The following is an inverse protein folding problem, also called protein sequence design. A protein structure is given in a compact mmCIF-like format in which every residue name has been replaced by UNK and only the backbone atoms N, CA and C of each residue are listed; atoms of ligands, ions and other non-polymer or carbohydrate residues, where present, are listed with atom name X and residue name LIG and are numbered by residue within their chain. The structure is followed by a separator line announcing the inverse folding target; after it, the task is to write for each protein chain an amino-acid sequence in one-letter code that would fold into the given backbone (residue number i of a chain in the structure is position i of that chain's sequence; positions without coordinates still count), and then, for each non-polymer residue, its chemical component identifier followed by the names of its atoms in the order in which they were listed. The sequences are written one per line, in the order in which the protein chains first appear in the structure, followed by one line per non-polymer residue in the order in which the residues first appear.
data_IF_226845852411
#
_entry.id   IF_226845852411
#
_cell.length_a   1.000
_cell.length_b   1.000
_cell.length_c   1.000
_cell.angle_alpha   90.00
_cell.angle_beta   90.00
_cell.angle_gamma   90.00
#
_symmetry.space_group_name_H-M   'P 1'
#
loop_
_entity.id
_entity.type
_entity.pdbx_description
1 polymer ?
#
# COMPACT_ATOMS: atom_id res chain seq x y z
N UNK A 1 -2.96 -36.47 -8.95
CA UNK A 1 -4.14 -37.41 -8.04
C UNK A 1 -4.39 -37.29 -6.59
N UNK A 2 -3.51 -37.71 -6.00
CA UNK A 2 -2.86 -37.36 -4.33
C UNK A 2 -3.07 -35.79 -4.23
N UNK A 3 -2.07 -34.65 -4.85
CA UNK A 3 -2.11 -33.73 -4.60
C UNK A 3 -3.00 -32.65 -4.67
N UNK A 4 -4.12 -32.82 -5.39
CA UNK A 4 -5.84 -32.02 -5.34
C UNK A 4 -6.28 -32.39 -3.98
N UNK A 5 -6.38 -33.29 -3.74
CA UNK A 5 -7.07 -33.74 -1.85
C UNK A 5 -5.76 -33.27 -0.85
N UNK A 6 -4.78 -33.44 -0.96
CA UNK A 6 -3.87 -33.48 0.08
C UNK A 6 -3.71 -31.52 0.08
N UNK A 7 -3.98 -30.66 -0.90
CA UNK A 7 -4.17 -29.12 -1.49
C UNK A 7 -4.96 -28.76 -0.69
N UNK A 8 -6.57 -29.45 -0.82
CA UNK A 8 -7.61 -28.80 0.03
C UNK A 8 -7.95 -28.77 1.36
N UNK A 9 -7.53 -29.92 1.90
CA UNK A 9 -7.25 -30.00 3.17
C UNK A 9 -6.22 -29.37 4.01
N UNK A 10 -5.24 -28.93 2.73
CA UNK A 10 -3.98 -28.01 3.76
C UNK A 10 -4.75 -26.43 3.64
N UNK A 11 -5.40 -25.93 2.50
CA UNK A 11 -6.06 -24.93 2.37
C UNK A 11 -6.89 -24.91 3.77
N UNK A 12 -7.69 -25.27 3.46
CA UNK A 12 -8.93 -25.50 4.46
C UNK A 12 -7.99 -25.03 6.02
N UNK A 13 -7.08 -26.12 6.30
CA UNK A 13 -6.49 -25.50 7.87
C UNK A 13 -6.17 -23.90 7.86
N UNK A 14 -5.17 -24.00 7.12
CA UNK A 14 -4.40 -22.80 6.82
C UNK A 14 -5.31 -21.78 7.09
N UNK A 15 -6.46 -21.82 6.22
CA UNK A 15 -7.37 -21.04 6.02
C UNK A 15 -8.25 -20.04 7.84
N UNK A 16 -8.47 -21.49 8.19
CA UNK A 16 -9.36 -21.44 9.59
C UNK A 16 -8.47 -21.31 10.43
N UNK A 17 -6.70 -20.96 10.75
CA UNK A 17 -5.77 -20.86 11.33
C UNK A 17 -5.40 -19.32 11.42
N UNK A 18 -5.73 -18.77 10.04
CA UNK A 18 -5.29 -17.03 10.04
C UNK A 18 -6.42 -16.51 11.20
N UNK A 19 -5.55 -15.52 11.71
CA UNK A 19 -6.02 -14.46 13.17
C UNK A 19 -7.17 -13.61 12.29
N UNK A 20 -7.73 -13.26 13.06
CA UNK A 20 -8.80 -12.27 12.88
C UNK A 20 -8.17 -11.26 13.23
N UNK A 21 -8.21 -10.23 11.65
CA UNK A 21 -7.30 -8.86 11.68
C UNK A 21 -8.67 -7.79 12.18
N UNK A 22 -8.54 -7.00 13.47
CA UNK A 22 -9.56 -6.50 14.24
C UNK A 22 -9.29 -4.69 13.75
N UNK A 23 -10.13 -4.71 13.28
CA UNK A 23 -10.12 -2.89 13.22
C UNK A 23 -9.79 -1.70 14.43
N UNK A 24 -8.92 -0.91 13.86
CA UNK A 24 -8.66 0.08 14.99
C UNK A 24 -9.84 0.73 15.90
N UNK A 25 -9.52 0.58 17.13
CA UNK A 25 -10.61 1.54 17.85
C UNK A 25 -10.82 2.77 17.46
N UNK A 26 -11.76 3.80 16.73
CA UNK A 26 -11.69 5.46 16.31
C UNK A 26 -13.14 5.93 17.55
N UNK A 27 -12.60 6.98 17.69
CA UNK A 27 -13.78 7.73 18.31
C UNK A 27 -14.51 9.16 17.77
N UNK A 28 -15.26 9.49 17.78
CA UNK A 28 -16.56 10.57 16.77
C UNK A 28 -15.03 11.56 17.33
N UNK A 29 -15.05 12.88 17.02
CA UNK A 29 -14.18 13.61 17.11
C UNK A 29 -14.54 15.06 16.31
N UNK A 30 -14.97 15.61 16.82
CA UNK A 30 -16.42 17.62 16.43
C UNK A 30 -15.40 18.72 16.49
N UNK A 31 -14.22 18.44 17.31
CA UNK A 31 -13.10 19.34 17.55
C UNK A 31 -12.93 20.52 16.24
N UNK A 32 -12.37 21.50 16.25
CA UNK A 32 -11.15 22.74 15.33
C UNK A 32 -10.44 21.39 14.59
N UNK A 33 -11.03 21.69 13.07
CA UNK A 33 -9.62 20.88 11.98
C UNK A 33 -8.93 22.10 11.43
N UNK A 34 -7.91 22.57 11.96
CA UNK A 34 -7.10 23.50 10.93
C UNK A 34 -6.24 22.57 10.00
N UNK A 35 -5.90 22.89 8.54
CA UNK A 35 -5.50 22.32 7.51
C UNK A 35 -4.52 23.42 6.85
N UNK A 36 -3.45 22.52 6.62
CA UNK A 36 -2.71 23.51 5.66
C UNK A 36 -2.18 22.59 4.60
N UNK A 37 -2.00 23.55 3.15
CA UNK A 37 -1.67 22.60 2.11
C UNK A 37 -0.59 22.01 1.88
N UNK A 38 -0.24 21.03 0.93
CA UNK A 38 1.27 20.20 1.22
C UNK A 38 2.46 20.92 0.81
N UNK A 39 1.78 22.21 0.00
CA UNK A 39 2.67 22.93 -0.69
C UNK A 39 3.30 23.69 0.23
N UNK A 40 2.72 24.43 1.21
CA UNK A 40 3.32 25.15 2.71
C UNK A 40 4.27 24.06 3.21
N UNK A 41 3.88 23.02 3.33
CA UNK A 41 4.65 22.09 4.09
C UNK A 41 6.08 21.76 3.23
N UNK A 42 5.80 22.18 2.38
CA UNK A 42 7.25 21.90 1.31
C UNK A 42 7.87 23.37 1.22
N UNK A 43 7.18 24.32 0.67
CA UNK A 43 8.50 25.61 1.27
C UNK A 43 8.71 25.81 2.50
N UNK A 44 8.12 24.99 3.82
CA UNK A 44 8.79 25.48 5.12
C UNK A 44 9.95 24.00 5.10
N UNK A 45 10.26 23.18 4.21
CA UNK A 45 11.14 22.12 3.91
C UNK A 45 11.11 21.24 4.93
N UNK A 46 9.78 21.19 5.28
CA UNK A 46 9.08 19.76 5.90
C UNK A 46 8.85 18.73 5.03
N UNK A 47 8.44 19.33 4.19
CA UNK A 47 8.37 18.02 3.01
C UNK A 47 9.15 17.98 1.69
N UNK A 48 9.99 17.16 0.92
CA UNK A 48 10.75 17.14 -0.49
C UNK A 48 9.85 16.25 -1.52
N UNK A 49 9.11 17.21 -2.81
CA UNK A 49 9.01 15.48 -3.45
C UNK A 49 9.59 15.41 -4.65
N UNK A 50 10.07 14.29 -5.02
CA UNK A 50 10.87 14.15 -6.09
C UNK A 50 9.53 13.52 -7.06
N UNK A 51 10.55 13.50 -8.09
CA UNK A 51 10.18 13.20 -9.64
C UNK A 51 11.30 12.62 -10.57
N UNK A 52 10.73 11.56 -11.00
CA UNK A 52 11.77 10.76 -11.96
C UNK A 52 11.70 10.97 -13.86
N UNK A 53 12.36 11.06 -14.35
CA UNK A 53 11.97 11.08 -15.62
C UNK A 53 11.60 10.28 -15.83
N UNK A 54 10.43 10.01 -17.44
CA UNK A 54 10.26 8.88 -18.11
C UNK A 54 11.15 8.09 -18.79
N UNK A 55 12.50 8.43 -19.05
CA UNK A 55 13.51 8.12 -19.38
C UNK A 55 14.19 7.02 -18.69
N UNK A 56 14.03 7.37 -16.99
CA UNK A 56 15.08 6.81 -16.61
C UNK A 56 14.19 5.05 -16.43
N UNK A 57 15.03 3.86 -16.23
CA UNK A 57 14.56 2.54 -16.59
C UNK A 57 14.43 2.02 -17.79
N UNK A 58 14.55 2.97 -19.09
CA UNK A 58 14.48 2.12 -20.60
C UNK A 58 15.43 1.13 -20.60
N UNK A 59 16.68 1.13 -20.02
CA UNK A 59 18.05 0.60 -20.36
C UNK A 59 18.15 -0.28 -19.05
N UNK A 60 18.17 -1.35 -19.06
CA UNK A 60 18.31 -2.04 -17.93
C UNK A 60 19.70 -1.75 -16.82
N UNK A 61 19.89 -2.85 -15.95
CA UNK A 61 20.63 -2.12 -14.45
C UNK A 61 20.19 -3.59 -13.49
N UNK A 62 20.86 -3.64 -11.94
CA UNK A 62 21.10 -4.49 -11.14
C UNK A 62 20.05 -3.89 -9.69
N UNK A 63 19.60 -2.61 -10.29
CA UNK A 63 19.31 -1.99 -9.05
C UNK A 63 17.70 -2.60 -9.03
N UNK A 64 16.92 -2.89 -7.87
CA UNK A 64 15.02 -3.08 -8.00
C UNK A 64 15.07 -1.51 -8.02
N UNK A 65 13.92 -1.28 -8.66
CA UNK A 65 12.92 -0.30 -8.74
C UNK A 65 11.27 -0.46 -9.29
N UNK A 66 10.83 0.00 -8.07
CA UNK A 66 9.35 0.41 -8.01
C UNK A 66 9.04 1.09 -9.22
N UNK A 67 7.57 0.20 -9.52
CA UNK A 67 6.81 0.80 -10.35
C UNK A 67 5.70 1.04 -9.81
N UNK A 68 4.89 2.53 -10.50
CA UNK A 68 3.62 2.46 -10.37
C UNK A 68 2.89 1.47 -10.08
N UNK A 69 2.68 0.56 -11.16
CA UNK A 69 2.29 -0.98 -10.48
C UNK A 69 2.42 -1.42 -9.03
N UNK A 70 3.55 -1.76 -9.28
CA UNK A 70 3.86 -2.32 -7.69
C UNK A 70 3.44 -1.22 -6.61
N UNK A 71 3.30 -0.03 -6.76
CA UNK A 71 2.64 0.89 -5.70
C UNK A 71 1.22 0.70 -5.87
N UNK A 72 0.36 0.40 -6.83
CA UNK A 72 -0.98 -0.06 -6.62
C UNK A 72 -1.47 -1.15 -6.05
N UNK A 73 -0.89 -2.32 -6.13
CA UNK A 73 -0.73 -3.65 -5.95
C UNK A 73 -0.37 -3.81 -4.50
N UNK A 74 0.35 -2.79 -3.88
CA UNK A 74 0.77 -3.23 -2.67
C UNK A 74 1.85 -3.87 -2.53
N UNK A 75 2.86 -4.28 -3.50
CA UNK A 75 4.13 -5.17 -3.33
C UNK A 75 5.06 -4.68 -3.67
N UNK A 76 6.63 -5.72 -3.10
CA UNK A 76 7.68 -5.78 -3.84
C UNK A 76 7.91 -5.33 -5.36
N UNK A 77 9.05 -4.23 -5.44
CA UNK A 77 9.70 -3.92 -6.82
C UNK A 77 9.73 -4.57 -7.77
N UNK A 78 9.26 -4.65 -8.69
CA UNK A 78 9.24 -5.70 -9.66
C UNK A 78 9.74 -5.23 -11.26
N UNK A 79 10.38 -4.06 -11.21
CA UNK A 79 11.32 -3.64 -12.63
C UNK A 79 12.77 -3.63 -11.75
N UNK A 80 13.50 -3.32 -12.75
CA UNK A 80 15.20 -3.03 -12.69
C UNK A 80 15.67 -2.02 -13.13
N UNK A 81 16.21 -1.33 -13.11
CA UNK A 81 16.88 0.20 -13.13
C UNK A 81 18.55 -0.08 -13.11
N UNK A 82 19.09 1.42 -13.56
CA UNK A 82 20.36 1.03 -13.23
C UNK A 82 20.67 2.70 -12.28
N UNK A 83 21.12 2.85 -11.08
CA UNK A 83 21.29 3.96 -10.10
C UNK A 83 21.84 4.72 -10.61
N UNK A 84 23.09 4.71 -11.68
CA UNK A 84 24.20 5.71 -11.93
C UNK A 84 23.64 6.37 -13.51
N UNK A 85 21.98 6.23 -13.73
CA UNK A 85 21.23 6.71 -14.44
C UNK A 85 21.23 8.07 -14.24
N UNK A 86 21.12 9.61 -14.89
CA UNK A 86 21.37 10.94 -14.37
C UNK A 86 19.41 11.54 -13.64
N UNK A 87 19.41 11.52 -12.98
CA UNK A 87 17.61 12.00 -11.85
C UNK A 87 17.56 11.01 -11.52
N UNK A 88 17.89 9.29 -11.45
CA UNK A 88 17.92 8.43 -10.78
C UNK A 88 17.30 8.66 -9.22
N UNK A 89 16.36 8.10 -8.59
CA UNK A 89 16.11 8.74 -7.16
C UNK A 89 15.98 7.46 -6.52
N UNK A 90 16.63 7.25 -5.28
CA UNK A 90 16.80 6.07 -4.51
C UNK A 90 15.73 6.38 -3.02
N UNK A 91 14.77 5.19 -2.98
CA UNK A 91 13.38 5.11 -2.21
C UNK A 91 14.70 4.63 -0.87
N UNK A 92 14.27 5.44 0.41
CA UNK A 92 14.60 5.80 1.83
C UNK A 92 13.73 4.96 2.59
N UNK A 93 13.76 4.24 3.89
CA UNK A 93 12.77 3.90 4.39
C UNK A 93 11.84 5.23 5.14
N UNK A 94 10.25 4.82 5.13
CA UNK A 94 9.35 5.90 5.44
C UNK A 94 9.34 7.33 4.25
N UNK A 95 10.25 7.07 3.27
CA UNK A 95 9.24 7.32 2.20
C UNK A 95 8.03 7.65 1.74
N UNK A 96 7.37 8.38 1.34
CA UNK A 96 5.88 7.91 0.54
C UNK A 96 5.75 8.32 -1.06
N UNK A 97 5.81 6.98 -0.90
CA UNK A 97 5.31 6.84 -3.13
C UNK A 97 3.80 7.05 -3.54
N UNK A 98 3.70 7.72 -4.26
CA UNK A 98 2.35 8.38 -4.64
C UNK A 98 2.09 7.85 -6.36
N UNK A 99 1.48 6.74 -6.95
CA UNK A 99 1.29 6.47 -7.98
C UNK A 99 0.17 7.74 -8.61
N UNK A 100 0.54 8.61 -9.71
CA UNK A 100 -0.13 9.35 -9.58
C UNK A 100 -0.78 9.38 -11.53
N UNK A 101 -1.98 8.37 -11.29
CA UNK A 101 -2.59 7.55 -12.38
C UNK A 101 -4.46 8.25 -12.14
N UNK A 102 -4.96 7.43 -13.06
CA UNK A 102 -6.65 7.53 -12.56
C UNK A 102 -6.46 6.77 -11.95
N UNK A 103 -5.87 5.19 -11.53
CA UNK A 103 -6.11 5.13 -10.26
C UNK A 103 -4.99 5.16 -9.31
N UNK A 104 -4.92 6.07 -8.61
CA UNK A 104 -3.89 6.52 -8.26
C UNK A 104 -3.83 5.81 -6.84
N UNK A 105 -2.86 5.62 -5.93
CA UNK A 105 -2.39 4.90 -5.28
C UNK A 105 -1.37 5.64 -4.23
N UNK A 106 -0.81 5.13 -2.93
CA UNK A 106 -0.10 5.76 -2.07
C UNK A 106 0.33 4.65 -1.28
N UNK A 107 1.55 4.45 -0.93
CA UNK A 107 2.00 3.16 0.01
C UNK A 107 3.45 4.43 0.54
N UNK A 108 3.45 4.04 2.11
CA UNK A 108 4.55 3.79 2.54
C UNK A 108 5.89 3.07 2.23
N UNK A 109 7.45 3.57 1.88
CA UNK A 109 8.04 2.60 1.69
C UNK A 109 8.71 1.85 2.36
N UNK A 110 8.79 0.86 2.74
CA UNK A 110 9.72 0.27 3.64
C UNK A 110 11.22 -0.23 3.28
N UNK A 111 11.20 -0.37 1.99
CA UNK A 111 12.46 -0.94 1.73
C UNK A 111 13.82 0.01 1.43
N UNK A 112 14.82 -0.38 1.29
CA UNK A 112 16.09 0.94 1.08
C UNK A 112 16.38 0.61 0.06
N UNK A 113 17.14 1.21 -0.90
CA UNK A 113 18.02 0.59 -2.12
C UNK A 113 17.56 0.42 -3.40
N UNK A 114 16.15 0.94 -3.43
CA UNK A 114 15.02 0.67 -4.39
C UNK A 114 14.82 1.97 -5.22
N UNK A 115 14.95 1.90 -6.61
CA UNK A 115 15.14 3.18 -7.52
C UNK A 115 13.58 3.67 -7.45
N UNK A 116 13.26 4.63 -7.30
CA UNK A 116 11.68 5.14 -8.00
C UNK A 116 11.33 5.02 -9.38
N UNK A 117 10.63 4.44 -9.77
CA UNK A 117 10.00 4.14 -11.34
C UNK A 117 9.58 5.62 -11.58
N UNK A 118 8.90 5.79 -13.04
CA UNK A 118 8.39 6.76 -13.51
C UNK A 118 7.15 6.35 -13.51
N UNK A 119 6.28 7.47 -13.12
CA UNK A 119 4.74 7.95 -13.13
C UNK A 119 4.45 7.99 -11.43
N UNK A 120 5.48 8.16 -10.57
CA UNK A 120 5.38 8.14 -9.13
C UNK A 120 6.16 9.21 -8.76
N UNK A 121 5.22 9.98 -7.57
CA UNK A 121 5.78 11.03 -7.07
C UNK A 121 6.04 10.69 -5.96
N UNK A 122 7.36 10.92 -5.30
CA UNK A 122 8.22 10.41 -4.24
C UNK A 122 7.96 11.93 -3.21
N UNK A 123 7.21 11.40 -1.75
CA UNK A 123 7.37 12.81 -0.58
C UNK A 123 7.88 12.47 0.45
N UNK A 124 8.86 12.70 0.63
CA UNK A 124 9.94 12.18 1.59
C UNK A 124 9.81 13.33 3.02
N UNK A 125 9.56 13.10 3.62
CA UNK A 125 9.28 13.72 5.10
C UNK A 125 10.74 13.78 6.04
N UNK A 126 10.90 15.26 6.69
CA UNK A 126 11.74 15.35 8.03
C UNK A 126 10.57 14.88 8.78
N UNK A 127 11.54 13.63 9.20
CA UNK A 127 10.34 12.52 10.14
C UNK A 127 10.59 13.59 11.49
N UNK A 128 11.17 14.30 11.96
CA UNK A 128 10.86 15.35 12.80
C UNK A 128 9.94 16.37 12.95
N UNK A 129 9.26 16.41 11.74
CA UNK A 129 8.08 17.27 11.31
C UNK A 129 6.82 17.01 11.02
N UNK A 130 6.67 15.72 10.15
CA UNK A 130 5.71 14.81 9.42
C UNK A 130 6.11 13.67 9.88
N UNK A 131 4.97 13.29 10.20
CA UNK A 131 4.78 11.34 10.44
C UNK A 131 4.62 10.89 9.21
N UNK A 132 5.57 10.04 8.32
CA UNK A 132 4.66 9.78 7.10
C UNK A 132 3.88 8.80 7.44
N UNK A 133 3.45 8.02 8.18
CA UNK A 133 2.19 7.31 7.96
C UNK A 133 0.81 8.07 7.84
N UNK A 134 0.78 8.97 8.48
CA UNK A 134 0.21 9.92 8.66
C UNK A 134 -0.37 10.59 7.03
N UNK A 135 0.76 11.03 6.66
CA UNK A 135 1.25 11.95 5.93
C UNK A 135 0.64 10.84 4.77
N UNK A 136 0.61 9.07 4.36
CA UNK A 136 0.67 8.56 3.56
C UNK A 136 -1.23 8.30 3.74
N UNK A 137 -1.75 8.29 5.13
CA UNK A 137 -3.44 8.02 5.12
C UNK A 137 -4.12 9.63 4.58
N UNK A 138 -3.91 10.73 4.75
CA UNK A 138 -3.89 11.90 4.50
C UNK A 138 -3.94 12.16 3.17
N UNK A 139 -2.62 11.72 2.32
CA UNK A 139 -2.80 11.62 0.93
C UNK A 139 -3.82 10.30 0.41
N UNK A 140 -4.10 9.49 0.63
CA UNK A 140 -5.08 8.32 0.47
C UNK A 140 -6.19 8.59 0.61
N UNK A 141 -6.64 9.19 1.51
CA UNK A 141 -8.30 9.99 2.01
C UNK A 141 -8.51 11.15 0.94
N UNK A 142 -7.28 11.71 0.79
CA UNK A 142 -7.31 12.96 -0.88
C UNK A 142 -7.91 12.25 -2.09
N UNK A 143 -6.94 10.85 -2.30
CA UNK A 143 -7.36 9.97 -3.33
C UNK A 143 -8.50 9.56 -3.45
N UNK A 144 -9.28 9.14 -2.44
CA UNK A 144 -10.67 8.54 -2.46
C UNK A 144 -11.57 9.81 -2.49
N UNK A 145 -11.48 10.62 -2.13
CA UNK A 145 -12.24 11.86 -2.27
C UNK A 145 -11.95 12.65 -3.80
N UNK A 146 -10.97 12.06 -4.64
CA UNK A 146 -11.06 12.86 -5.87
C UNK A 146 -12.09 12.28 -7.01
N UNK A 147 -12.78 11.10 -6.43
CA UNK A 147 -13.84 10.76 -7.56
C UNK A 147 -13.17 10.01 -8.51
N UNK A 148 -11.74 9.78 -8.83
CA UNK A 148 -11.25 9.40 -10.21
C UNK A 148 -10.35 10.59 -11.10
N UNK A 149 -10.36 11.63 -10.44
CA UNK A 149 -10.42 13.24 -10.98
C UNK A 149 -8.25 13.09 -10.51
N UNK A 150 -7.71 13.64 -11.19
CA UNK A 150 -5.79 13.59 -10.57
C UNK A 150 -6.26 14.61 -9.95
N UNK A 151 -5.07 13.93 -8.68
CA UNK A 151 -4.81 14.75 -7.43
C UNK A 151 -3.78 15.64 -7.63
N UNK A 152 -4.11 17.21 -7.33
CA UNK A 152 -2.87 17.77 -7.09
C UNK A 152 -2.98 17.73 -5.71
N UNK A 153 -1.58 16.98 -5.77
CA UNK A 153 -0.58 17.23 -4.66
C UNK A 153 -0.34 18.13 -3.69
N UNK A 154 -0.05 19.07 -4.07
CA UNK A 154 0.68 20.37 -3.45
C UNK A 154 -1.06 20.79 -3.00
N UNK A 155 -2.26 20.74 -3.59
CA UNK A 155 -3.57 21.42 -2.85
C UNK A 155 -4.08 20.34 -2.12
N UNK A 156 -3.46 19.64 -1.54
CA UNK A 156 -3.39 18.63 -0.64
C UNK A 156 -3.62 18.69 0.57
N UNK A 157 -4.86 19.22 1.40
CA UNK A 157 -5.22 19.96 3.05
C UNK A 157 -4.58 18.65 3.75
N UNK A 158 -3.74 18.97 4.29
CA UNK A 158 -2.85 18.92 5.80
C UNK A 158 -3.01 18.89 6.64
N UNK A 159 -3.97 18.09 7.95
CA UNK A 159 -4.54 18.39 9.14
C UNK A 159 -3.15 19.07 10.17
N UNK A 160 -3.14 20.89 10.50
CA UNK A 160 -2.03 20.63 11.48
C UNK A 160 -2.11 20.73 12.60
N UNK A 161 -1.86 19.60 13.59
CA UNK A 161 -1.31 18.52 14.39
C UNK A 161 -0.08 18.56 14.46
N UNK A 162 -0.16 18.61 16.05
CA UNK A 162 1.35 18.28 16.72
C UNK A 162 2.15 16.67 16.74
N UNK A 163 3.45 16.50 16.22
CA UNK A 163 4.01 15.37 15.79
C UNK A 163 3.55 14.01 16.62
N UNK A 164 3.48 14.82 17.77
CA UNK A 164 2.73 13.15 18.70
C UNK A 164 1.68 12.59 18.45
N UNK A 165 1.02 13.43 17.83
CA UNK A 165 -0.82 13.40 17.65
C UNK A 165 -0.26 13.02 16.10
N UNK A 166 0.12 13.28 15.29
CA UNK A 166 0.46 12.89 14.34
C UNK A 166 0.69 11.10 13.87
N UNK A 167 1.23 10.94 14.62
CA UNK A 167 2.12 9.64 15.15
C UNK A 167 0.88 8.78 15.35
N UNK A 168 -0.19 9.02 16.34
CA UNK A 168 -1.49 8.33 16.76
C UNK A 168 -2.13 8.04 15.83
N UNK A 169 -2.41 9.05 15.02
CA UNK A 169 -3.36 8.89 13.42
C UNK A 169 -2.82 7.55 13.06
N UNK A 170 -1.43 8.48 12.62
CA UNK A 170 -0.45 7.32 11.41
C UNK A 170 -0.24 5.90 11.84
N UNK A 171 -0.10 5.62 12.63
CA UNK A 171 -0.62 4.33 13.63
C UNK A 171 -1.83 3.80 13.17
N UNK A 172 -3.05 4.67 13.58
CA UNK A 172 -4.74 4.21 13.30
C UNK A 172 -4.76 4.07 11.80
N UNK A 173 -4.25 4.93 10.74
CA UNK A 173 -4.09 4.52 8.95
C UNK A 173 -3.21 3.53 8.93
N UNK A 174 -1.92 3.01 9.21
CA UNK A 174 -1.30 2.08 9.49
C UNK A 174 -2.22 0.84 9.69
N UNK A 175 -3.12 0.76 10.65
CA UNK A 175 -3.69 -0.61 11.24
C UNK A 175 -5.23 -0.59 10.21
N UNK A 176 -5.26 0.57 9.63
CA UNK A 176 -6.57 0.34 8.32
C UNK A 176 -6.08 -0.25 7.29
N UNK A 177 -4.80 0.42 6.85
CA UNK A 177 -4.37 -0.38 5.71
C UNK A 177 -3.56 -2.00 6.09
N UNK A 178 -3.25 -2.39 6.44
CA UNK A 178 -3.15 -3.61 7.47
C UNK A 178 -4.14 -4.79 7.67
N UNK A 179 -5.26 -3.98 7.77
CA UNK A 179 -6.77 -4.47 8.05
C UNK A 179 -7.12 -5.23 6.06
N UNK A 180 -7.15 -3.75 5.70
CA UNK A 180 -7.72 -4.29 4.46
C UNK A 180 -6.35 -5.18 3.67
N UNK A 181 -5.57 -5.02 3.67
CA UNK A 181 -4.12 -5.91 3.06
C UNK A 181 -4.55 -7.60 3.31
N UNK A 182 -4.74 -7.83 4.72
CA UNK A 182 -5.03 -8.93 5.35
C UNK A 182 -6.64 -9.41 4.53
N UNK A 183 -7.40 -9.16 4.55
CA UNK A 183 -8.89 -9.20 4.13
C UNK A 183 -8.55 -9.28 2.57
N UNK A 184 -7.75 -9.17 1.46
CA UNK A 184 -7.39 -9.16 0.37
C UNK A 184 -6.83 -10.15 0.04
N UNK A 185 -5.65 -10.17 1.06
CA UNK A 185 -5.04 -12.19 0.90
C UNK A 185 -5.78 -13.02 1.55
N UNK A 186 -6.90 -13.14 2.35
CA UNK A 186 -7.79 -13.73 3.18
C UNK A 186 -8.76 -13.89 1.65
N UNK A 187 -9.08 -13.27 1.19
CA UNK A 187 -10.12 -13.01 0.29
C UNK A 187 -9.37 -14.50 -1.18
N UNK A 188 -8.27 -14.01 -1.94
CA UNK A 188 -7.82 -14.95 -2.52
C UNK A 188 -7.38 -16.59 -1.92
N UNK A 189 -7.23 -16.39 -0.64
CA UNK A 189 -7.29 -17.88 -0.14
C UNK A 189 -8.56 -18.26 -0.09
N UNK A 190 -9.56 -17.85 0.12
CA UNK A 190 -10.90 -18.45 0.12
C UNK A 190 -11.37 -18.55 -1.61
N UNK A 191 -11.03 -17.75 -2.72
CA UNK A 191 -11.36 -18.07 -3.79
C UNK A 191 -10.43 -19.48 -4.77
N UNK A 192 -9.22 -19.45 -4.12
CA UNK A 192 -8.45 -20.83 -3.88
C UNK A 192 -9.05 -22.29 -3.53
N UNK A 193 -9.66 -21.95 -2.09
CA UNK A 193 -10.26 -23.21 -1.30
C UNK A 193 -11.41 -23.90 -2.38
N UNK A 194 -11.95 -22.72 -2.53
CA UNK A 194 -13.47 -22.40 -2.97
C UNK A 194 -12.76 -23.47 -4.75
N UNK A 195 -12.42 -22.58 -5.62
CA UNK A 195 -11.89 -23.54 -7.10
C UNK A 195 -11.38 -25.01 -6.67
N UNK A 196 -10.64 -25.34 -5.69
CA UNK A 196 -9.80 -26.42 -5.52
C UNK A 196 -11.16 -27.39 -4.65
N UNK A 197 -11.84 -27.25 -3.96
CA UNK A 197 -13.04 -27.68 -3.23
C UNK A 197 -13.91 -28.28 -4.76
N UNK A 198 -14.49 -27.11 -5.40
CA UNK A 198 -15.65 -27.68 -6.74
C UNK A 198 -14.76 -28.41 -7.66
N UNK A 199 -13.96 -28.01 -7.99
CA UNK A 199 -12.64 -29.30 -8.73
C UNK A 199 -12.67 -30.30 -8.32
N UNK A 200 -12.24 -31.06 -7.18
CA UNK A 200 -12.06 -32.25 -6.40
C UNK A 200 -13.55 -32.89 -6.41
N UNK A 201 -14.83 -31.85 -5.71
CA UNK A 201 -15.73 -32.48 -6.23
C UNK A 201 -16.39 -32.74 -7.20
N UNK A 202 -16.22 -32.49 -8.04
CA UNK A 202 -17.08 -32.79 -9.83
C UNK A 202 -16.37 -34.03 -10.49
N UNK A 203 -14.72 -34.18 -9.82
CA UNK A 203 -13.83 -35.20 -10.21
C UNK A 203 -13.64 -36.41 -9.36
N UNK A 204 -14.69 -36.54 -8.22
CA UNK A 204 -14.61 -37.37 -7.27
C UNK A 204 -13.44 -37.73 -6.36
N UNK A 205 -12.56 -36.58 -6.57
CA UNK A 205 -11.30 -36.71 -5.61
C UNK A 205 -11.67 -36.44 -4.25
N UNK A 206 -12.60 -35.40 -4.11
CA UNK A 206 -12.94 -34.81 -2.96
C UNK A 206 -14.68 -35.36 -3.02
N UNK A 207 -14.92 -36.20 -1.30
CA UNK A 207 -16.27 -36.35 -1.28
C UNK A 207 -16.80 -35.44 0.21
N UNK A 208 -18.21 -35.04 0.29
CA UNK A 208 -18.87 -34.70 1.42
C UNK A 208 -18.17 -35.80 2.83
N UNK A 209 -18.02 -35.36 4.29
CA UNK A 209 -18.24 -35.74 5.20
C UNK A 209 -19.05 -36.44 5.70
N UNK A 210 -19.36 -37.28 6.39
CA UNK A 210 -20.70 -37.84 6.52
C UNK A 210 -21.41 -37.15 8.31
N UNK A 211 -20.77 -36.42 8.17
CA UNK A 211 -21.09 -35.64 9.55
C UNK A 211 -22.07 -34.40 9.33
N UNK A 212 -22.09 -33.69 8.14
CA UNK A 212 -23.64 -33.40 7.86
C UNK A 212 -24.76 -33.26 8.14
N UNK A 213 -25.35 -33.80 9.25
CA UNK A 213 -26.57 -34.36 9.89
C UNK A 213 -26.74 -33.63 11.52
#
# INVERSE_FOLDING_TARGET
MTQDVADYATLRSELLAQPVCEPPALESYSGPHTVIPLEDLVEAGALTVYEVPPTVGVEGGETPMLSAKDVRLGRAASRWGNAAEPGAVTIRTGDVAVAVSTEAAVRVCEDEGVLLGPGIRLVRADVNAVDPYFLAGILRAAINASDGRPLDLYEVAVPRIQLAEQRRYGAAFARLTALETAYQRQRADIERLVRTGFGGLAQGQLRPTTDDQ
#
